data_IF_144513561298
#
_entry.id   IF_144513561298
#
_cell.length_a   1.000
_cell.length_b   1.000
_cell.length_c   1.000
_cell.angle_alpha   90.00
_cell.angle_beta   90.00
_cell.angle_gamma   90.00
#
_symmetry.space_group_name_H-M   'P 1'
#
loop_
_entity.id
_entity.type
_entity.pdbx_description
1 polymer ?
#
# COMPACT_ATOMS: atom_id res chain seq x y z
N UNK A 1 -61.30 37.34 39.62
CA UNK A 1 -59.66 37.38 39.31
C UNK A 1 -58.73 35.85 39.23
N UNK A 2 -59.14 35.38 37.87
CA UNK A 2 -59.08 33.76 37.66
C UNK A 2 -57.32 34.21 37.59
N UNK A 3 -56.68 33.36 38.34
CA UNK A 3 -55.21 33.07 38.26
C UNK A 3 -54.69 32.04 37.10
N UNK A 4 -54.26 32.69 36.19
CA UNK A 4 -53.32 31.69 35.02
C UNK A 4 -52.04 31.15 35.99
N UNK A 5 -51.96 29.91 35.76
CA UNK A 5 -50.75 29.16 36.49
C UNK A 5 -50.65 28.60 35.01
N UNK A 6 -49.30 29.22 34.92
CA UNK A 6 -48.51 29.13 33.36
C UNK A 6 -47.54 27.65 34.32
N UNK A 7 -47.47 26.42 33.18
CA UNK A 7 -46.57 25.22 33.88
C UNK A 7 -45.56 25.46 32.21
N UNK A 8 -44.44 25.83 33.13
CA UNK A 8 -43.40 25.30 32.41
C UNK A 8 -42.79 24.28 32.14
N UNK A 9 -42.90 23.98 31.04
CA UNK A 9 -42.66 22.61 30.61
C UNK A 9 -41.24 22.27 30.02
N UNK A 10 -40.30 21.72 31.18
CA UNK A 10 -38.86 21.95 30.96
C UNK A 10 -38.49 20.07 30.12
N UNK A 11 -38.43 20.42 28.74
CA UNK A 11 -37.95 19.69 28.03
C UNK A 11 -36.33 19.60 28.18
N UNK A 12 -36.03 18.19 29.02
CA UNK A 12 -34.87 17.82 29.41
C UNK A 12 -34.83 16.80 27.92
N UNK A 13 -33.96 17.69 26.72
CA UNK A 13 -33.31 17.24 26.24
C UNK A 13 -32.35 16.02 26.82
N UNK A 14 -32.32 14.75 26.41
CA UNK A 14 -31.45 13.92 27.31
C UNK A 14 -30.81 13.62 25.62
N UNK A 15 -29.31 14.30 25.45
CA UNK A 15 -28.45 14.24 24.04
C UNK A 15 -27.95 12.85 24.40
N UNK A 16 -28.06 11.95 24.02
CA UNK A 16 -27.37 10.38 24.30
C UNK A 16 -25.98 10.68 24.03
N UNK A 17 -25.92 10.52 25.35
CA UNK A 17 -24.21 10.16 25.69
C UNK A 17 -23.91 8.65 25.31
N UNK A 18 -23.37 8.52 24.01
CA UNK A 18 -22.66 7.57 23.89
C UNK A 18 -21.13 7.48 23.78
N UNK A 19 -21.65 6.00 24.87
CA UNK A 19 -20.08 5.83 25.43
C UNK A 19 -19.23 5.02 24.51
N UNK A 20 -18.42 5.69 24.24
CA UNK A 20 -17.31 4.74 23.40
C UNK A 20 -16.59 3.61 24.32
N UNK A 21 -16.94 2.96 23.28
CA UNK A 21 -16.31 0.90 23.53
C UNK A 21 -15.10 0.95 23.79
N UNK A 22 -14.41 1.51 25.47
CA UNK A 22 -12.96 1.26 24.93
C UNK A 22 -12.70 -0.24 25.79
N UNK A 23 -11.59 -0.20 25.62
CA UNK A 23 -10.77 -1.19 26.20
C UNK A 23 -9.44 -1.59 25.89
N UNK A 24 -8.70 -1.82 26.61
CA UNK A 24 -7.30 -2.35 27.04
C UNK A 24 -6.98 -4.17 26.63
N UNK A 25 -5.86 -4.28 25.08
CA UNK A 25 -5.54 -5.57 25.29
C UNK A 25 -3.93 -5.40 25.54
N UNK A 26 -3.47 -6.95 26.41
CA UNK A 26 -1.95 -7.12 26.25
C UNK A 26 -1.48 -8.04 24.39
N UNK A 27 -0.67 -7.61 24.53
CA UNK A 27 -0.07 -7.54 23.12
C UNK A 27 0.89 -9.12 23.50
N UNK A 28 1.11 -8.58 24.83
CA UNK A 28 2.31 -9.79 25.33
C UNK A 28 1.69 -9.82 26.45
N UNK A 29 2.38 -11.15 27.07
CA UNK A 29 1.91 -11.85 28.23
C UNK A 29 2.38 -11.09 29.83
N UNK A 30 3.37 -10.59 29.53
CA UNK A 30 3.40 -9.17 30.61
C UNK A 30 2.87 -8.16 30.76
N UNK A 31 1.79 -7.77 29.69
CA UNK A 31 0.88 -6.25 29.49
C UNK A 31 2.35 -5.62 29.15
N UNK A 32 3.54 -5.71 29.18
CA UNK A 32 4.56 -4.53 28.36
C UNK A 32 4.19 -3.85 27.37
N UNK A 33 3.66 -4.65 26.19
CA UNK A 33 3.11 -4.50 25.09
C UNK A 33 1.44 -3.75 25.53
N UNK A 34 0.94 -3.24 25.15
CA UNK A 34 -0.87 -2.89 25.09
C UNK A 34 -1.03 -1.93 24.00
N UNK A 35 -2.57 -2.87 23.59
CA UNK A 35 -3.06 -2.33 22.38
C UNK A 35 -4.48 -1.27 23.14
N UNK A 36 -4.76 -0.05 23.40
CA UNK A 36 -5.93 0.88 24.18
C UNK A 36 -6.66 0.93 22.77
N UNK A 37 -7.99 0.12 22.83
CA UNK A 37 -8.90 0.30 21.60
C UNK A 37 -10.01 1.07 22.11
N UNK A 38 -10.46 2.24 20.94
CA UNK A 38 -11.40 3.21 21.09
C UNK A 38 -12.49 2.82 19.85
N UNK A 39 -13.25 2.31 19.96
CA UNK A 39 -14.35 1.62 19.12
C UNK A 39 -15.67 2.63 19.05
N UNK A 40 -16.25 3.08 17.22
CA UNK A 40 -17.34 4.41 17.51
C UNK A 40 -18.27 3.29 17.79
N UNK A 41 -19.47 4.17 17.84
CA UNK A 41 -21.16 3.64 18.02
C UNK A 41 -21.61 3.01 16.25
N UNK A 42 -21.06 3.94 15.44
CA UNK A 42 -21.42 4.13 14.16
C UNK A 42 -20.22 4.38 13.03
N UNK A 43 -19.29 2.62 12.90
CA UNK A 43 -18.31 2.61 12.59
C UNK A 43 -18.04 2.67 10.88
N UNK A 44 -17.42 3.02 10.33
CA UNK A 44 -17.32 3.41 9.14
C UNK A 44 -16.92 2.15 8.20
N UNK A 45 -16.43 1.46 8.88
CA UNK A 45 -15.14 0.45 8.57
C UNK A 45 -13.76 0.67 8.09
N UNK A 46 -13.84 1.39 8.86
CA UNK A 46 -11.85 1.91 8.54
C UNK A 46 -11.31 1.97 9.93
N UNK A 47 -10.26 1.68 10.41
CA UNK A 47 -9.19 1.95 11.50
C UNK A 47 -8.06 2.63 11.06
N UNK A 48 -7.68 2.92 12.06
CA UNK A 48 -6.00 3.47 12.51
C UNK A 48 -5.77 2.68 13.67
N UNK A 49 -4.18 2.60 13.61
CA UNK A 49 -3.25 2.02 15.11
C UNK A 49 -2.49 2.79 14.96
N UNK A 50 -2.32 3.50 16.24
CA UNK A 50 -1.68 5.17 16.33
C UNK A 50 -0.75 4.90 17.08
N UNK A 51 0.85 5.08 16.83
CA UNK A 51 2.29 5.03 17.55
C UNK A 51 2.58 6.10 17.42
N UNK A 52 2.55 6.65 18.89
CA UNK A 52 2.65 7.98 19.53
C UNK A 52 4.51 7.69 19.29
N UNK A 53 5.05 8.85 19.49
CA UNK A 53 6.45 9.66 19.81
C UNK A 53 7.13 9.02 21.18
N UNK A 54 8.53 10.24 20.80
CA UNK A 54 9.02 9.93 22.36
C UNK A 54 10.41 9.16 21.92
N UNK A 55 11.29 9.47 20.99
CA UNK A 55 12.20 9.17 20.82
C UNK A 55 13.42 8.20 20.76
N UNK A 56 11.95 6.95 20.68
CA UNK A 56 12.28 5.27 21.13
C UNK A 56 12.56 5.52 22.94
N UNK A 57 12.76 6.00 23.59
CA UNK A 57 12.65 6.27 24.78
C UNK A 57 11.46 5.85 25.95
N UNK A 58 10.64 6.88 25.72
CA UNK A 58 9.45 7.45 26.05
C UNK A 58 8.17 7.17 25.11
N UNK A 59 7.04 7.21 25.58
CA UNK A 59 5.61 7.50 24.57
C UNK A 59 5.03 8.80 25.25
N UNK A 60 4.72 9.41 24.88
CA UNK A 60 3.80 10.02 24.59
C UNK A 60 2.09 10.13 24.48
N UNK A 61 1.79 9.21 25.09
CA UNK A 61 0.59 8.56 25.29
C UNK A 61 -0.61 9.18 24.89
N UNK A 62 -0.74 10.44 25.75
CA UNK A 62 -1.83 11.48 25.62
C UNK A 62 -1.82 12.28 24.16
N UNK A 63 -1.03 13.05 24.19
CA UNK A 63 -1.32 14.17 22.81
C UNK A 63 -0.98 13.17 21.47
N UNK A 64 -0.06 12.68 21.60
CA UNK A 64 0.33 11.74 20.36
C UNK A 64 -0.57 10.01 20.35
N UNK A 65 -1.59 9.60 21.13
CA UNK A 65 -1.90 8.81 21.40
C UNK A 65 -3.58 9.00 21.61
N UNK A 66 -3.79 8.98 22.79
CA UNK A 66 -5.31 8.06 23.11
C UNK A 66 -6.22 9.81 23.13
N UNK A 67 -5.49 11.22 22.84
CA UNK A 67 -6.07 12.47 22.82
C UNK A 67 -7.32 12.23 20.85
N UNK A 68 -6.28 11.54 20.51
CA UNK A 68 -6.79 11.11 18.91
C UNK A 68 -7.88 10.66 18.72
N UNK A 69 -8.05 9.75 19.66
CA UNK A 69 -9.54 8.79 19.81
C UNK A 69 -10.62 9.20 19.08
N UNK A 70 -11.79 10.51 19.61
CA UNK A 70 -12.30 11.66 19.77
C UNK A 70 -12.58 11.54 18.36
N UNK A 71 -11.36 12.44 17.55
CA UNK A 71 -11.47 13.03 16.36
C UNK A 71 -12.00 12.06 15.28
N UNK A 72 -11.24 10.48 15.31
CA UNK A 72 -10.89 9.37 15.01
C UNK A 72 -12.68 8.53 14.92
N UNK A 73 -13.00 8.60 16.10
CA UNK A 73 -14.58 7.76 16.51
C UNK A 73 -15.57 9.09 15.98
N UNK A 74 -15.39 10.40 15.77
CA UNK A 74 -16.45 11.62 15.24
C UNK A 74 -17.01 11.09 13.78
N UNK A 75 -15.55 10.37 13.16
CA UNK A 75 -15.69 9.89 11.58
C UNK A 75 -16.41 8.71 11.39
N UNK A 76 -16.42 7.60 12.67
CA UNK A 76 -16.58 6.13 12.68
C UNK A 76 -15.20 5.74 12.42
N UNK A 77 -13.91 5.78 12.66
CA UNK A 77 -12.89 5.07 12.39
C UNK A 77 -12.74 5.06 14.00
N UNK A 78 -12.26 3.35 14.04
CA UNK A 78 -12.22 2.24 14.76
C UNK A 78 -9.87 3.13 15.38
N UNK A 79 -10.25 3.67 16.59
CA UNK A 79 -8.87 4.39 16.76
C UNK A 79 -8.17 3.30 18.03
N UNK A 80 -6.87 2.37 17.35
CA UNK A 80 -6.23 1.55 18.39
C UNK A 80 -4.33 2.08 18.54
N UNK A 81 -4.48 3.07 19.78
CA UNK A 81 -3.25 3.85 20.62
C UNK A 81 -2.62 2.35 20.93
N UNK A 82 -1.11 2.10 20.50
CA UNK A 82 -0.49 0.98 20.78
C UNK A 82 0.84 1.69 21.97
N UNK A 83 0.65 1.03 22.61
CA UNK A 83 2.05 1.15 23.90
C UNK A 83 2.90 0.19 23.74
N UNK A 84 3.96 0.49 22.47
CA UNK A 84 4.64 -0.20 21.73
C UNK A 84 5.77 -0.21 23.21
N UNK A 85 6.87 -1.27 23.14
CA UNK A 85 8.06 -1.82 24.04
C UNK A 85 9.18 -0.66 23.06
N UNK A 86 9.91 -0.17 24.22
CA UNK A 86 11.08 0.28 23.93
C UNK A 86 11.84 -0.68 23.12
N UNK A 87 12.99 -0.48 22.33
CA UNK A 87 14.09 -1.02 21.13
C UNK A 87 15.21 -1.39 22.11
N UNK A 88 15.80 -0.78 22.70
CA UNK A 88 16.96 -0.66 23.57
C UNK A 88 18.19 -0.95 22.41
N UNK A 89 18.12 -0.59 21.10
CA UNK A 89 19.45 -1.41 20.24
C UNK A 89 18.62 -2.10 19.40
N UNK A 90 17.00 -2.90 20.17
CA UNK A 90 16.43 -4.12 18.71
C UNK A 90 15.59 -3.85 18.28
N UNK A 91 15.37 -3.40 17.41
CA UNK A 91 14.99 -3.08 16.10
C UNK A 91 13.52 -3.82 16.52
N UNK A 92 13.49 -4.90 16.26
CA UNK A 92 12.79 -5.94 16.15
C UNK A 92 11.55 -6.21 17.11
N UNK A 93 11.98 -5.21 18.41
CA UNK A 93 11.16 -5.00 19.61
C UNK A 93 9.73 -4.48 19.13
N UNK A 94 10.09 -3.06 18.96
CA UNK A 94 8.60 -2.20 18.53
C UNK A 94 7.99 -2.42 16.93
N UNK A 95 8.92 -3.23 15.94
CA UNK A 95 8.42 -3.62 14.45
C UNK A 95 7.89 -4.77 14.87
N UNK A 96 8.02 -5.54 15.86
CA UNK A 96 7.22 -6.59 15.88
C UNK A 96 5.72 -6.69 17.01
N UNK A 97 6.12 -5.58 17.89
CA UNK A 97 4.81 -4.89 18.64
C UNK A 97 3.81 -4.47 17.79
N UNK A 98 3.93 -3.10 16.50
CA UNK A 98 3.16 -3.04 15.93
C UNK A 98 3.04 -3.75 14.78
N UNK A 99 3.59 -4.74 14.07
CA UNK A 99 3.03 -5.71 13.32
C UNK A 99 2.15 -6.45 13.77
N UNK A 100 2.35 -6.91 14.87
CA UNK A 100 1.35 -7.78 15.88
C UNK A 100 0.15 -6.60 16.47
N UNK A 101 0.07 -5.67 16.45
CA UNK A 101 -1.10 -4.73 16.53
C UNK A 101 -1.63 -4.68 15.48
N UNK A 102 -1.17 -4.41 14.34
CA UNK A 102 -1.54 -4.59 12.70
C UNK A 102 -2.23 -6.11 12.25
N UNK A 103 -1.51 -7.32 12.52
CA UNK A 103 -2.43 -8.35 12.01
C UNK A 103 -3.74 -8.43 13.44
N UNK A 104 -3.65 -8.62 14.19
CA UNK A 104 -4.42 -8.71 15.57
C UNK A 104 -5.84 -7.56 15.02
N UNK A 105 -5.82 -6.36 14.70
CA UNK A 105 -6.63 -5.58 14.59
C UNK A 105 -7.64 -6.29 13.03
N UNK A 106 -6.82 -6.55 12.39
CA UNK A 106 -7.08 -7.40 10.70
C UNK A 106 -7.99 -7.90 11.24
N UNK A 107 -7.36 -9.51 12.19
CA UNK A 107 -7.98 -11.01 12.49
C UNK A 107 -9.30 -10.74 13.31
N UNK A 108 -9.25 -9.44 14.37
CA UNK A 108 -10.62 -9.01 15.05
C UNK A 108 -11.55 -8.31 14.21
N UNK A 109 -11.39 -8.31 12.69
CA UNK A 109 -12.08 -7.67 11.98
C UNK A 109 -13.11 -7.39 12.12
N UNK A 110 -14.17 -8.90 12.18
CA UNK A 110 -15.38 -8.67 11.84
C UNK A 110 -15.92 -8.83 13.81
N UNK A 111 -15.87 -9.19 14.60
CA UNK A 111 -15.70 -8.69 16.35
C UNK A 111 -15.92 -7.46 16.05
N UNK A 112 -14.74 -6.88 16.07
CA UNK A 112 -14.68 -5.10 15.76
C UNK A 112 -15.68 -4.66 14.68
N UNK A 113 -16.42 -5.25 13.88
CA UNK A 113 -16.89 -4.36 12.59
C UNK A 113 -15.89 -3.37 11.55
N UNK A 114 -15.09 -3.80 11.46
CA UNK A 114 -13.65 -3.08 10.26
C UNK A 114 -13.59 -3.79 9.41
N UNK A 115 -13.42 -3.22 8.50
CA UNK A 115 -12.96 -3.86 7.14
C UNK A 115 -11.01 -4.15 7.36
N UNK A 116 -10.49 -5.65 7.21
CA UNK A 116 -9.48 -6.03 6.84
C UNK A 116 -8.68 -4.95 5.76
N UNK A 117 -9.38 -4.82 5.23
CA UNK A 117 -8.66 -4.07 3.43
C UNK A 117 -8.41 -2.40 4.00
N UNK A 118 -9.06 -1.61 5.03
CA UNK A 118 -9.09 -0.50 5.01
C UNK A 118 -8.36 0.22 6.89
N UNK A 119 -7.20 -0.89 6.45
CA UNK A 119 -6.39 -0.47 8.57
C UNK A 119 -5.27 0.43 8.06
N UNK A 120 -5.62 1.37 8.24
CA UNK A 120 -4.12 2.58 8.51
C UNK A 120 -3.25 2.71 9.38
N UNK A 121 -2.24 3.40 9.73
CA UNK A 121 -1.13 3.51 10.43
C UNK A 121 -1.27 5.28 10.76
N UNK A 122 -0.63 5.32 11.89
CA UNK A 122 -0.61 6.62 12.42
C UNK A 122 0.76 6.78 13.30
N UNK A 123 1.66 7.48 13.12
CA UNK A 123 2.59 7.58 14.07
C UNK A 123 2.94 9.36 13.77
N UNK A 124 3.65 10.00 15.26
CA UNK A 124 4.60 11.08 15.30
C UNK A 124 5.81 10.26 15.91
N UNK A 125 6.46 11.70 15.19
CA UNK A 125 7.77 11.69 15.56
C UNK A 125 8.85 10.07 15.25
N UNK A 126 9.34 9.69 16.82
CA UNK A 126 9.50 8.06 16.24
C UNK A 126 8.60 7.31 16.05
N UNK A 127 7.75 7.48 16.83
CA UNK A 127 6.28 6.92 16.15
C UNK A 127 6.19 6.68 14.73
N UNK A 128 5.97 8.29 14.30
CA UNK A 128 6.09 8.20 12.62
C UNK A 128 7.21 7.22 11.65
N UNK A 129 8.61 7.51 12.19
CA UNK A 129 9.47 6.28 11.66
C UNK A 129 8.88 5.29 11.77
N UNK A 130 8.51 4.76 13.26
CA UNK A 130 7.74 3.43 12.96
C UNK A 130 7.22 2.82 12.05
N UNK A 131 5.57 3.63 11.83
CA UNK A 131 5.15 3.89 11.14
C UNK A 131 5.38 3.99 9.70
N UNK A 132 6.19 4.57 9.31
CA UNK A 132 6.13 4.54 7.66
C UNK A 132 7.65 3.26 7.34
N UNK A 133 7.94 2.51 8.76
CA UNK A 133 9.04 1.22 8.59
C UNK A 133 7.97 0.04 8.61
N UNK A 134 6.84 0.42 9.54
CA UNK A 134 5.39 -1.05 8.79
C UNK A 134 4.93 -0.66 7.25
N UNK A 135 4.53 0.47 7.25
CA UNK A 135 4.58 0.93 5.23
C UNK A 135 5.48 0.69 4.48
N UNK A 136 7.21 0.62 4.77
CA UNK A 136 7.65 0.14 3.29
C UNK A 136 8.12 -1.19 3.64
N UNK A 137 8.83 -1.94 4.98
CA UNK A 137 9.36 -3.02 5.03
C UNK A 137 8.37 -4.01 5.40
N UNK A 138 6.70 -4.02 6.34
CA UNK A 138 6.15 -5.37 6.01
C UNK A 138 5.79 -6.00 5.71
N UNK A 139 5.36 -7.22 5.52
CA UNK A 139 4.31 -8.22 4.47
C UNK A 139 3.06 -7.84 4.52
N UNK A 140 2.21 -7.88 3.57
CA UNK A 140 0.47 -7.99 3.51
C UNK A 140 0.20 -7.85 4.57
N UNK A 141 0.21 -8.24 5.35
CA UNK A 141 -0.77 -9.06 6.90
C UNK A 141 -0.52 -7.88 7.70
N UNK A 142 0.67 -7.35 7.85
CA UNK A 142 0.74 -6.19 8.79
C UNK A 142 1.37 -4.58 8.24
N UNK A 143 0.99 -4.66 6.87
CA UNK A 143 1.23 -3.19 5.91
C UNK A 143 0.26 -2.35 6.08
N UNK A 144 0.16 -1.18 6.27
CA UNK A 144 -0.51 -0.76 6.43
C UNK A 144 -1.14 -0.42 5.43
N UNK A 145 -2.78 0.01 4.95
CA UNK A 145 -3.40 0.34 3.66
C UNK A 145 -3.22 1.88 3.32
N UNK A 146 -3.09 3.03 4.44
CA UNK A 146 -2.80 4.06 4.65
C UNK A 146 -2.12 4.83 5.89
N UNK A 147 -1.23 5.51 5.43
CA UNK A 147 0.05 6.61 6.70
C UNK A 147 -1.01 7.66 6.69
N UNK A 148 -0.59 8.33 8.46
CA UNK A 148 -0.55 9.72 8.52
C UNK A 148 0.07 10.03 9.82
N UNK A 149 1.65 10.72 9.08
CA UNK A 149 2.58 11.14 9.63
C UNK A 149 2.70 12.56 9.87
N UNK A 150 2.76 12.73 11.23
CA UNK A 150 3.38 13.21 12.21
C UNK A 150 4.83 13.75 12.72
N UNK A 151 5.05 15.08 11.60
CA UNK A 151 6.59 15.71 12.16
C UNK A 151 7.90 14.32 12.20
N UNK A 152 7.39 13.03 11.18
CA UNK A 152 7.85 12.08 11.42
C UNK A 152 9.58 11.83 11.10
N UNK A 153 10.45 11.18 12.16
CA UNK A 153 11.55 11.09 12.15
C UNK A 153 11.00 10.15 10.88
N UNK A 154 12.36 10.25 9.60
CA UNK A 154 12.61 9.63 8.36
C UNK A 154 14.04 8.82 8.17
N UNK A 155 14.81 9.71 7.79
CA UNK A 155 16.11 9.44 8.15
C UNK A 155 16.75 9.01 9.49
N UNK A 156 17.81 7.72 9.27
CA UNK A 156 18.43 6.91 9.94
C UNK A 156 20.05 7.92 10.05
N UNK A 157 20.39 8.83 9.16
CA UNK A 157 21.53 9.43 9.37
C UNK A 157 21.34 10.62 10.36
N UNK A 158 22.44 9.90 11.79
CA UNK A 158 22.21 11.05 12.72
C UNK A 158 22.58 12.57 12.63
N UNK A 159 23.06 12.89 11.52
CA UNK A 159 23.63 14.15 11.10
C UNK A 159 22.09 15.04 10.62
N UNK A 160 21.12 14.04 9.77
CA UNK A 160 20.36 14.46 9.44
C UNK A 160 18.69 14.42 10.06
N UNK A 161 18.50 13.74 11.35
CA UNK A 161 17.67 13.53 11.86
C UNK A 161 17.34 14.12 13.75
N UNK A 162 16.54 13.34 14.35
CA UNK A 162 16.75 13.19 15.73
C UNK A 162 17.59 12.53 16.12
N UNK A 163 19.17 12.28 16.32
CA UNK A 163 19.88 11.54 16.91
C UNK A 163 19.28 10.75 17.66
N UNK A 164 18.85 10.77 19.07
CA UNK A 164 18.11 9.95 20.03
C UNK A 164 17.03 8.53 19.48
N UNK A 165 16.42 8.86 18.30
CA UNK A 165 15.97 8.38 17.71
C UNK A 165 16.61 7.31 17.07
N UNK A 166 17.60 7.53 16.15
CA UNK A 166 18.60 6.85 15.60
C UNK A 166 19.44 5.72 16.66
N UNK A 167 20.24 6.68 18.05
CA UNK A 167 20.34 5.61 18.89
C UNK A 167 19.69 4.38 19.74
N UNK A 168 18.40 4.96 19.81
CA UNK A 168 17.37 4.36 20.36
C UNK A 168 16.97 3.12 19.53
N UNK A 169 16.80 3.17 18.28
CA UNK A 169 16.44 1.97 16.94
C UNK A 169 17.43 0.96 16.47
N UNK A 170 18.35 1.77 16.27
CA UNK A 170 19.27 1.11 15.86
C UNK A 170 20.32 0.18 16.64
N UNK A 171 21.02 1.25 18.04
CA UNK A 171 21.27 0.66 18.76
C UNK A 171 22.98 0.81 18.45
N UNK A 172 23.64 -0.19 18.69
CA UNK A 172 24.86 -0.46 17.70
C UNK A 172 25.74 -0.43 16.48
N UNK A 173 23.92 -0.67 15.85
CA UNK A 173 24.31 -0.58 14.37
C UNK A 173 24.06 0.67 13.70
N UNK A 174 23.50 2.14 15.04
CA UNK A 174 24.03 3.17 13.93
C UNK A 174 24.68 3.65 13.31
N UNK A 175 26.07 3.00 13.17
CA UNK A 175 27.33 2.97 12.39
C UNK A 175 27.28 2.31 11.41
N UNK A 176 26.48 1.12 10.60
CA UNK A 176 26.52 0.47 9.92
C UNK A 176 25.49 1.31 8.77
N UNK A 177 26.25 1.38 7.59
CA UNK A 177 26.01 2.10 6.57
C UNK A 177 24.68 1.39 5.77
N UNK A 178 24.92 -0.01 5.53
CA UNK A 178 23.74 -0.57 5.15
C UNK A 178 22.40 -0.80 6.05
N UNK A 179 22.40 -0.56 7.32
CA UNK A 179 21.67 -0.42 8.29
C UNK A 179 20.75 0.83 8.63
N UNK A 180 21.61 1.64 8.58
CA UNK A 180 21.35 3.22 8.20
C UNK A 180 20.44 3.59 7.23
N UNK A 181 21.00 3.18 6.24
CA UNK A 181 20.17 2.52 4.77
C UNK A 181 18.92 2.22 4.53
N UNK A 182 18.75 0.93 5.04
CA UNK A 182 17.45 0.08 4.87
C UNK A 182 16.57 0.35 6.11
N UNK A 183 16.71 1.69 7.36
CA UNK A 183 15.81 1.94 7.86
C UNK A 183 15.46 3.22 7.47
N UNK A 184 16.28 3.92 6.80
CA UNK A 184 15.87 5.41 6.18
C UNK A 184 14.63 5.05 5.79
N UNK A 185 13.54 5.28 5.45
CA UNK A 185 12.49 4.74 4.87
C UNK A 185 12.02 6.07 3.65
N UNK A 186 12.59 6.72 3.54
CA UNK A 186 12.57 7.54 1.72
C UNK A 186 13.49 7.09 1.34
N UNK A 187 14.53 5.80 1.28
CA UNK A 187 15.07 5.53 0.39
C UNK A 187 14.62 3.63 0.37
N UNK A 188 13.41 3.66 1.04
CA UNK A 188 12.33 2.17 0.62
C UNK A 188 11.16 2.43 0.19
N UNK A 189 10.39 3.46 0.18
CA UNK A 189 9.18 3.64 -0.96
C UNK A 189 9.34 2.78 -2.23
N UNK A 190 8.29 2.07 -2.25
CA UNK A 190 8.13 1.26 -3.43
C UNK A 190 7.20 1.37 -3.98
N UNK A 191 6.77 1.90 -5.31
CA UNK A 191 5.93 1.68 -6.36
C UNK A 191 4.69 0.53 -5.99
N UNK A 192 3.41 0.35 -5.73
CA UNK A 192 2.10 -0.30 -5.50
C UNK A 192 2.53 -0.77 -4.23
N UNK A 193 3.58 -0.58 -3.28
CA UNK A 193 3.53 -1.33 -2.46
C UNK A 193 3.59 -0.72 -1.17
N UNK A 194 3.98 0.72 -1.34
CA UNK A 194 4.17 1.61 -0.30
C UNK A 194 2.46 2.18 0.07
N UNK A 195 1.77 2.68 0.53
CA UNK A 195 0.66 2.90 0.95
C UNK A 195 0.53 4.18 1.00
N UNK A 196 -0.80 4.92 0.15
CA UNK A 196 -0.86 6.16 0.28
C UNK A 196 -0.23 7.00 2.01
N UNK A 197 0.42 8.34 1.70
CA UNK A 197 0.27 9.34 3.16
C UNK A 197 -0.28 10.40 3.02
N UNK A 198 -0.30 11.23 4.28
CA UNK A 198 -0.54 12.16 4.38
C UNK A 198 0.78 12.71 5.59
N UNK A 199 1.33 13.63 5.44
CA UNK A 199 2.87 14.43 6.03
C UNK A 199 2.72 15.44 6.77
N UNK A 200 2.13 16.07 7.81
CA UNK A 200 1.61 16.85 8.65
C UNK A 200 2.85 17.55 9.48
N UNK A 201 3.56 18.83 9.34
CA UNK A 201 4.82 19.15 10.20
C UNK A 201 4.73 20.63 10.41
N UNK A 202 5.65 20.60 10.88
CA UNK A 202 5.94 22.87 11.04
C UNK A 202 7.67 22.84 10.83
N UNK A 203 6.90 24.02 9.54
CA UNK A 203 8.66 24.44 9.40
C UNK A 203 9.82 24.88 10.06
N UNK A 204 9.51 25.28 11.27
CA UNK A 204 10.57 25.65 12.55
C UNK A 204 10.64 24.83 13.50
N UNK A 205 10.34 23.19 13.11
CA UNK A 205 10.78 22.28 13.66
C UNK A 205 12.08 21.94 14.12
N UNK A 206 12.76 22.36 15.33
CA UNK A 206 14.37 22.49 15.32
C UNK A 206 14.78 20.70 15.68
N UNK A 207 13.49 19.76 15.97
CA UNK A 207 14.10 18.02 16.56
C UNK A 207 14.09 17.26 15.41
N UNK A 208 13.53 17.41 14.51
CA UNK A 208 13.28 16.90 13.47
C UNK A 208 13.30 17.78 11.93
N UNK A 209 14.50 17.68 11.27
CA UNK A 209 14.50 18.41 10.49
C UNK A 209 13.44 18.15 9.28
N UNK A 210 12.64 19.13 8.74
CA UNK A 210 11.72 18.86 8.01
C UNK A 210 12.18 18.13 6.48
N UNK A 211 12.78 18.87 5.72
CA UNK A 211 13.51 18.24 4.88
C UNK A 211 14.54 17.35 4.59
N UNK A 212 15.20 17.28 5.18
CA UNK A 212 15.73 15.69 5.76
C UNK A 212 15.17 14.23 6.03
N UNK A 213 13.83 15.21 6.68
CA UNK A 213 12.95 13.73 7.13
C UNK A 213 11.48 13.70 6.36
N UNK A 214 10.23 14.83 6.80
CA UNK A 214 9.35 14.61 5.73
C UNK A 214 9.19 14.88 4.65
N UNK A 215 10.00 16.01 4.10
CA UNK A 215 10.00 16.49 2.69
C UNK A 215 10.96 15.03 1.97
N UNK A 216 11.72 14.95 2.30
CA UNK A 216 12.68 13.15 1.68
C UNK A 216 11.90 12.31 1.14
N UNK A 217 10.99 12.30 2.30
CA UNK A 217 10.03 11.03 2.46
C UNK A 217 8.49 11.20 1.13
N UNK A 218 8.28 12.41 1.36
CA UNK A 218 7.33 12.88 0.06
C UNK A 218 7.81 12.76 -0.85
N UNK A 219 9.16 13.38 -1.53
CA UNK A 219 10.17 13.41 -2.56
C UNK A 219 10.11 11.84 -2.87
N UNK A 220 10.54 11.02 -2.03
CA UNK A 220 10.64 9.61 -2.35
C UNK A 220 9.39 9.07 -3.03
N UNK A 221 7.85 9.67 -2.03
CA UNK A 221 7.01 9.17 -2.99
C UNK A 221 6.29 9.14 -4.15
N UNK A 222 6.35 10.57 -4.36
CA UNK A 222 6.17 11.48 -5.61
C UNK A 222 7.23 10.76 -6.58
N UNK A 223 8.31 10.68 -6.71
CA UNK A 223 9.48 9.77 -7.62
C UNK A 223 8.88 8.36 -7.60
N UNK A 224 8.28 7.68 -6.62
CA UNK A 224 7.66 6.19 -6.96
C UNK A 224 6.03 6.33 -7.34
N UNK A 225 5.60 7.65 -8.03
CA UNK A 225 3.78 7.33 -8.30
C UNK A 225 3.11 7.04 -7.17
N UNK A 226 3.23 7.20 -5.98
CA UNK A 226 2.64 6.85 -4.76
C UNK A 226 1.87 8.30 -3.96
N UNK A 227 0.64 7.91 -3.93
CA UNK A 227 -0.41 9.46 -3.56
C UNK A 227 0.41 9.59 -2.09
N UNK A 228 0.52 10.70 -1.98
CA UNK A 228 1.28 11.55 -0.65
C UNK A 228 0.61 13.08 -0.51
N UNK A 229 0.03 13.67 0.41
CA UNK A 229 -0.33 14.89 0.70
C UNK A 229 0.94 15.19 1.92
N UNK A 230 1.36 16.11 1.71
CA UNK A 230 2.04 16.99 2.54
C UNK A 230 1.92 18.57 2.79
N UNK A 231 1.99 18.80 3.85
CA UNK A 231 1.54 20.11 4.79
C UNK A 231 2.51 20.29 5.87
N UNK A 232 2.76 21.28 5.48
CA UNK A 232 4.13 22.48 6.35
C UNK A 232 3.21 23.61 6.68
N UNK A 233 3.14 23.49 7.78
CA UNK A 233 2.50 25.15 9.01
C UNK A 233 3.81 25.65 9.09
N UNK A 234 3.27 26.99 8.76
CA UNK A 234 4.51 28.15 9.45
C UNK A 234 4.93 27.84 10.57
N UNK A 235 4.63 27.51 11.86
CA UNK A 235 5.44 27.25 12.70
C UNK A 235 4.32 26.38 13.55
N UNK A 236 5.06 25.71 14.58
CA UNK A 236 4.49 24.84 15.63
C UNK A 236 5.55 24.03 16.82
N UNK A 237 6.61 23.94 15.66
CA UNK A 237 7.74 23.29 16.82
C UNK A 237 7.87 21.71 16.47
N UNK A 238 8.41 20.81 17.48
CA UNK A 238 8.24 19.68 17.15
C UNK A 238 6.91 19.05 18.38
N UNK A 239 6.23 18.17 18.17
CA UNK A 239 5.34 17.81 18.88
C UNK A 239 4.03 18.22 19.47
N UNK A 240 3.52 18.86 18.07
CA UNK A 240 2.16 19.98 18.48
C UNK A 240 1.28 19.08 18.62
N UNK A 241 0.93 17.81 18.48
CA UNK A 241 -0.09 16.45 18.14
C UNK A 241 -1.03 16.90 17.78
N UNK A 242 -2.36 16.08 18.96
CA UNK A 242 -3.52 17.21 19.09
C UNK A 242 -3.89 18.06 19.69
N UNK A 243 -3.15 18.44 20.25
CA UNK A 243 -3.27 20.11 20.78
C UNK A 243 -3.63 20.80 20.71
N UNK A 244 -4.97 21.49 21.07
CA UNK A 244 -5.99 22.51 20.52
C UNK A 244 -4.98 23.89 20.78
N UNK A 245 -4.27 23.93 21.35
CA UNK A 245 -2.62 25.11 21.81
C UNK A 245 -2.10 25.33 20.35
N UNK A 246 -2.08 24.35 19.82
CA UNK A 246 -1.32 24.61 18.20
C UNK A 246 -2.29 25.23 17.55
N UNK A 247 -1.47 26.53 16.88
CA UNK A 247 -1.63 27.49 16.31
C UNK A 247 -2.85 27.26 14.95
N UNK A 248 -2.29 26.21 14.63
CA UNK A 248 -3.05 25.56 12.96
C UNK A 248 -3.67 24.61 13.26
N UNK A 249 -4.69 24.52 14.34
CA UNK A 249 -5.09 23.33 14.86
C UNK A 249 -5.76 22.75 14.19
N UNK A 250 -6.72 23.89 14.17
CA UNK A 250 -8.25 23.73 13.04
C UNK A 250 -8.10 23.69 11.69
N UNK A 251 -6.92 24.03 11.28
CA UNK A 251 -6.57 23.89 10.01
C UNK A 251 -6.39 22.47 10.36
N UNK A 252 -5.21 21.98 10.75
CA UNK A 252 -4.59 20.72 10.63
C UNK A 252 -5.65 19.58 10.26
N UNK A 253 -6.71 19.91 11.81
CA UNK A 253 -8.16 19.23 11.87
C UNK A 253 -8.88 18.72 10.30
N UNK A 254 -8.68 19.98 9.94
CA UNK A 254 -9.74 19.74 8.68
C UNK A 254 -8.95 20.05 6.87
N UNK A 255 -7.67 19.58 7.60
CA UNK A 255 -6.44 19.20 5.91
C UNK A 255 -6.84 17.60 6.84
N UNK A 256 -6.46 16.93 7.52
CA UNK A 256 -7.03 15.79 7.93
C UNK A 256 -7.81 14.74 7.26
N UNK A 257 -9.14 15.93 7.72
CA UNK A 257 -10.49 15.17 7.28
C UNK A 257 -10.69 14.87 6.35
N UNK A 258 -10.08 15.95 5.43
CA UNK A 258 -10.50 15.97 3.64
C UNK A 258 -9.95 15.11 3.42
N UNK A 259 -8.49 14.78 3.91
CA UNK A 259 -7.62 13.53 3.33
C UNK A 259 -8.12 12.39 3.51
N UNK A 260 -9.03 12.39 4.51
CA UNK A 260 -9.57 10.59 5.19
C UNK A 260 -10.64 10.54 4.21
N UNK A 261 -11.48 11.46 3.95
CA UNK A 261 -13.05 11.37 3.59
C UNK A 261 -12.72 11.42 1.98
N UNK A 262 -11.30 11.56 1.39
CA UNK A 262 -11.25 11.66 -0.16
C UNK A 262 -10.19 10.52 -0.26
N UNK A 263 -10.12 9.39 0.60
CA UNK A 263 -8.93 8.25 0.49
C UNK A 263 -10.31 7.11 0.32
N UNK A 264 -9.66 6.14 -1.27
CA UNK A 264 -10.17 5.09 -1.28
C UNK A 264 -10.63 4.42 -0.02
N UNK A 265 -12.06 4.12 0.40
CA UNK A 265 -11.96 2.91 1.31
C UNK A 265 -12.34 1.57 0.35
N UNK A 266 -11.85 0.59 0.91
CA UNK A 266 -12.20 -0.84 -0.05
C UNK A 266 -13.16 -1.80 1.18
N UNK A 267 -14.69 -2.36 0.83
CA UNK A 267 -15.35 -2.98 1.24
C UNK A 267 -14.98 -4.43 1.21
N UNK A 268 -15.14 -5.29 2.15
CA UNK A 268 -15.04 -6.80 2.72
C UNK A 268 -14.99 -7.44 1.47
N UNK A 269 -16.33 -6.95 1.04
CA UNK A 269 -17.34 -7.57 -0.12
C UNK A 269 -17.12 -7.31 -1.66
N UNK A 270 -15.88 -6.80 -1.78
CA UNK A 270 -15.78 -6.47 -3.42
C UNK A 270 -14.71 -7.70 -3.99
N UNK A 271 -15.02 -7.40 -5.11
CA UNK A 271 -14.41 -8.72 -5.86
C UNK A 271 -13.10 -8.23 -5.73
N UNK A 272 -12.19 -8.65 -5.27
CA UNK A 272 -10.39 -8.33 -5.51
C UNK A 272 -10.02 -9.07 -7.10
N UNK A 273 -9.68 -7.87 -7.58
CA UNK A 273 -8.64 -8.08 -8.76
C UNK A 273 -7.01 -7.82 -8.53
N UNK A 274 -6.38 -9.00 -8.61
CA UNK A 274 -5.01 -8.95 -8.98
C UNK A 274 -4.28 -8.68 -10.47
N UNK A 275 -3.88 -7.83 -11.08
CA UNK A 275 -2.94 -7.39 -12.28
C UNK A 275 -1.56 -8.05 -12.03
N UNK A 276 -1.13 -8.81 -11.76
CA UNK A 276 -0.02 -9.52 -12.15
C UNK A 276 0.76 -9.09 -13.27
N UNK A 277 2.00 -8.65 -13.22
CA UNK A 277 2.32 -8.58 -14.39
C UNK A 277 4.36 -7.32 -14.26
N UNK A 278 4.96 -7.22 -15.26
CA UNK A 278 5.82 -6.32 -16.02
C UNK A 278 5.99 -5.01 -15.68
N UNK A 279 6.86 -4.35 -16.59
CA UNK A 279 7.02 -3.00 -17.24
C UNK A 279 5.68 -2.57 -17.49
N UNK A 280 5.02 -3.16 -18.07
CA UNK A 280 3.86 -2.76 -18.64
C UNK A 280 2.75 -2.78 -17.79
N UNK A 281 2.38 -3.51 -16.72
CA UNK A 281 1.48 -3.54 -15.61
C UNK A 281 1.97 -2.50 -14.78
N UNK A 282 3.16 -2.55 -14.34
CA UNK A 282 3.71 -1.56 -13.33
C UNK A 282 3.55 0.02 -14.10
N UNK A 283 3.13 0.10 -15.04
CA UNK A 283 3.06 1.50 -16.05
C UNK A 283 4.08 2.38 -15.97
N UNK A 284 5.63 1.74 -16.83
CA UNK A 284 6.81 2.12 -16.85
C UNK A 284 5.91 2.97 -17.92
N UNK A 285 6.47 4.31 -18.21
CA UNK A 285 6.77 5.47 -18.77
C UNK A 285 5.33 6.48 -18.70
N UNK A 286 4.52 5.68 -17.98
CA UNK A 286 2.62 6.81 -17.63
C UNK A 286 2.93 7.54 -16.72
N UNK A 287 2.87 8.89 -16.82
CA UNK A 287 2.47 9.87 -15.85
C UNK A 287 1.09 9.13 -14.47
N UNK A 288 1.84 9.45 -13.35
CA UNK A 288 1.23 9.10 -12.27
C UNK A 288 0.18 7.62 -12.51
N UNK A 289 0.91 6.55 -12.66
CA UNK A 289 0.16 5.31 -13.27
C UNK A 289 -0.68 4.83 -12.20
N UNK A 290 -1.00 5.26 -10.71
CA UNK A 290 -2.10 4.94 -10.06
C UNK A 290 -3.04 5.71 -10.46
N UNK A 291 -3.09 6.25 -11.49
CA UNK A 291 -4.65 6.91 -12.27
C UNK A 291 -4.38 6.35 -13.42
N UNK A 292 -3.92 6.76 -14.25
CA UNK A 292 -3.40 6.39 -15.88
C UNK A 292 -3.34 4.73 -16.51
N UNK A 293 -2.28 3.99 -15.25
CA UNK A 293 -1.81 2.86 -16.02
C UNK A 293 -3.12 1.69 -16.24
N UNK A 294 -3.06 0.45 -16.81
CA UNK A 294 -3.99 -0.38 -17.04
C UNK A 294 -4.86 -0.87 -15.63
N UNK A 295 -4.06 -1.29 -14.97
CA UNK A 295 -5.02 -1.55 -13.75
C UNK A 295 -6.06 -0.51 -12.97
N UNK A 296 -5.41 0.81 -13.25
CA UNK A 296 -6.23 2.03 -12.58
C UNK A 296 -7.53 2.21 -13.38
N UNK A 297 -7.38 2.18 -14.70
CA UNK A 297 -8.27 2.48 -15.56
C UNK A 297 -9.52 1.34 -15.78
N UNK A 298 -8.70 0.19 -15.13
CA UNK A 298 -9.74 -0.73 -15.31
C UNK A 298 -10.63 -1.09 -14.02
N UNK A 299 -10.26 -0.08 -12.84
CA UNK A 299 -10.88 0.23 -11.27
C UNK A 299 -12.01 1.12 -12.17
N UNK A 300 -11.62 1.67 -12.70
CA UNK A 300 -12.44 3.10 -12.81
C UNK A 300 -13.58 2.25 -14.00
N UNK A 301 -13.65 1.61 -14.83
CA UNK A 301 -14.32 0.57 -15.79
C UNK A 301 -15.43 -0.39 -14.74
N UNK A 302 -14.52 -0.84 -13.78
CA UNK A 302 -15.24 -1.75 -13.29
C UNK A 302 -16.40 -1.18 -12.19
N UNK A 303 -15.56 0.11 -11.31
CA UNK A 303 -16.76 0.89 -10.17
C UNK A 303 -16.70 0.20 -8.88
N UNK A 304 -17.14 0.37 -8.12
CA UNK A 304 -16.99 0.22 -6.54
C UNK A 304 -17.55 -1.14 -6.13
N UNK A 305 -18.02 -2.42 -7.12
CA UNK A 305 -17.93 -3.35 -6.96
C UNK A 305 -16.67 -4.05 -7.08
N UNK A 306 -15.62 -4.02 -7.30
CA UNK A 306 -14.32 -4.57 -7.46
C UNK A 306 -13.52 -3.50 -6.67
N UNK A 307 -12.43 -4.38 -6.34
CA UNK A 307 -11.15 -3.93 -5.86
C UNK A 307 -9.68 -4.19 -6.82
N UNK A 308 -9.31 -3.48 -6.97
CA UNK A 308 -8.21 -3.87 -8.49
C UNK A 308 -6.87 -3.39 -8.31
N UNK A 309 -5.73 -4.09 -7.72
CA UNK A 309 -4.67 -3.93 -7.23
C UNK A 309 -3.52 -3.85 -8.58
N UNK A 310 -2.85 -2.88 -8.33
CA UNK A 310 -1.67 -3.62 -9.19
C UNK A 310 -0.28 -4.29 -8.75
N UNK A 311 -0.02 -5.35 -9.19
CA UNK A 311 1.22 -6.29 -8.66
C UNK A 311 2.36 -6.17 -9.80
N UNK A 312 2.62 -5.46 -10.46
CA UNK A 312 3.26 -5.18 -11.44
C UNK A 312 4.71 -4.70 -11.50
N UNK A 313 5.74 -5.62 -11.67
CA UNK A 313 6.87 -5.12 -11.34
C UNK A 313 8.02 -5.05 -12.49
N UNK A 314 8.85 -3.49 -12.97
CA UNK A 314 9.62 -3.57 -14.28
C UNK A 314 10.47 -4.24 -14.18
N UNK A 315 10.97 -5.01 -15.79
CA UNK A 315 12.11 -5.94 -15.96
C UNK A 315 11.60 -7.34 -15.79
N UNK A 316 10.39 -8.22 -14.93
CA UNK A 316 10.34 -8.96 -14.63
C UNK A 316 10.06 -10.13 -15.49
N UNK A 317 10.83 -11.31 -15.45
CA UNK A 317 10.02 -12.56 -16.53
C UNK A 317 9.43 -13.51 -15.87
N UNK A 318 8.57 -14.39 -16.75
CA UNK A 318 7.96 -15.00 -15.93
C UNK A 318 8.81 -16.46 -15.96
N UNK A 319 10.19 -16.52 -16.68
CA UNK A 319 10.85 -17.79 -16.19
C UNK A 319 11.84 -17.57 -15.77
N UNK A 320 11.43 -18.54 -14.23
CA UNK A 320 12.72 -18.59 -13.31
C UNK A 320 14.07 -18.61 -13.41
N UNK A 321 14.78 -19.06 -14.76
CA UNK A 321 16.14 -19.28 -14.59
C UNK A 321 16.03 -17.71 -15.78
N UNK A 322 14.93 -16.77 -15.59
CA UNK A 322 15.59 -15.41 -16.41
C UNK A 322 16.42 -14.47 -15.68
N UNK A 323 16.58 -13.21 -15.93
CA UNK A 323 17.55 -12.52 -15.16
C UNK A 323 16.63 -12.28 -14.12
N UNK A 324 15.12 -11.64 -13.95
CA UNK A 324 14.84 -11.04 -13.22
C UNK A 324 13.58 -11.83 -12.78
N UNK A 325 13.32 -13.57 -12.31
CA UNK A 325 12.29 -13.74 -12.08
C UNK A 325 11.00 -13.35 -11.26
N UNK A 326 10.06 -13.24 -11.86
CA UNK A 326 8.64 -12.21 -11.38
C UNK A 326 8.08 -13.30 -9.26
N UNK A 327 8.22 -14.49 -9.84
CA UNK A 327 7.29 -15.09 -8.17
C UNK A 327 8.93 -14.64 -7.09
N UNK A 328 10.05 -14.22 -6.98
CA UNK A 328 10.93 -13.85 -6.14
C UNK A 328 10.46 -11.94 -5.84
N UNK A 329 10.04 -11.78 -6.36
CA UNK A 329 9.51 -10.42 -6.06
C UNK A 329 8.27 -10.17 -4.59
N UNK A 330 8.42 -9.14 -3.93
CA UNK A 330 7.60 -9.01 -3.00
C UNK A 330 6.05 -9.09 -3.61
N UNK A 331 6.09 -8.14 -4.80
CA UNK A 331 4.86 -8.29 -5.49
C UNK A 331 4.05 -9.70 -5.46
N UNK A 332 4.81 -10.64 -5.78
CA UNK A 332 4.31 -11.84 -6.22
C UNK A 332 3.60 -12.47 -4.27
N UNK A 333 4.29 -12.34 -3.53
CA UNK A 333 3.79 -12.71 -2.29
C UNK A 333 2.91 -12.02 -1.62
N UNK A 334 2.79 -10.76 -2.13
CA UNK A 334 1.87 -9.94 -1.97
C UNK A 334 0.12 -10.45 -2.70
N UNK A 335 0.28 -10.34 -3.95
CA UNK A 335 -0.43 -10.32 -4.35
C UNK A 335 -1.33 -11.91 -4.06
N UNK A 336 -0.67 -13.29 -3.67
CA UNK A 336 -0.87 -14.06 -3.02
C UNK A 336 -2.20 -13.78 -1.82
N UNK A 337 -1.53 -13.19 -0.73
CA UNK A 337 -1.62 -12.26 0.09
C UNK A 337 -3.04 -11.42 0.51
N UNK A 338 -3.08 -10.99 -0.68
CA UNK A 338 -4.14 -10.18 -0.94
C UNK A 338 -5.59 -11.08 -0.96
N UNK A 339 -5.28 -12.41 -1.39
CA UNK A 339 -6.26 -13.57 -1.75
C UNK A 339 -7.27 -13.14 -2.74
N UNK A 340 -6.93 -12.98 -3.84
CA UNK A 340 -7.70 -11.99 -4.84
C UNK A 340 -8.40 -13.54 -5.38
N UNK A 341 -10.09 -12.38 -6.27
CA UNK A 341 -11.29 -13.37 -6.79
C UNK A 341 -10.53 -13.37 -8.22
N UNK A 342 -9.92 -12.89 -8.74
CA UNK A 342 -9.73 -12.63 -9.84
C UNK A 342 -8.09 -12.55 -10.19
N UNK A 343 -7.71 -13.22 -11.54
CA UNK A 343 -6.35 -12.60 -11.59
C UNK A 343 -6.06 -12.68 -12.38
N UNK A 344 -5.15 -11.63 -13.26
CA UNK A 344 -5.12 -11.27 -14.49
C UNK A 344 -3.44 -11.55 -14.48
N UNK A 345 -2.78 -11.85 -15.64
CA UNK A 345 -1.63 -12.60 -15.59
C UNK A 345 -0.92 -12.15 -17.10
N UNK A 346 0.25 -11.18 -16.93
CA UNK A 346 0.45 -10.22 -17.93
C UNK A 346 2.18 -10.21 -17.77
N UNK A 347 2.68 -11.53 -18.04
CA UNK A 347 4.11 -11.94 -18.21
C UNK A 347 4.26 -12.05 -19.64
N UNK A 348 5.31 -13.01 -19.55
CA UNK A 348 6.54 -13.35 -20.89
C UNK A 348 6.48 -12.11 -21.79
N UNK A 349 6.25 -11.04 -21.64
CA UNK A 349 7.14 -10.08 -22.39
C UNK A 349 8.76 -9.71 -22.69
N UNK A 350 9.29 -9.85 -21.36
CA UNK A 350 10.45 -9.58 -20.91
C UNK A 350 11.71 -11.47 -21.17
N UNK A 351 10.75 -11.96 -20.97
CA UNK A 351 11.02 -13.19 -21.59
C UNK A 351 11.65 -13.85 -22.93
N UNK A 352 11.21 -12.77 -24.11
CA UNK A 352 11.05 -12.82 -25.33
C UNK A 352 12.68 -12.04 -25.79
N UNK A 353 13.09 -11.41 -24.36
CA UNK A 353 14.85 -11.08 -24.73
C UNK A 353 15.77 -12.37 -25.07
N UNK A 354 16.37 -11.84 -25.76
CA UNK A 354 17.59 -12.93 -26.37
C UNK A 354 18.47 -13.21 -25.94
N UNK A 355 19.07 -12.50 -24.87
CA UNK A 355 19.73 -13.08 -23.95
C UNK A 355 18.97 -14.49 -22.74
N UNK A 356 17.88 -14.25 -22.75
CA UNK A 356 17.11 -15.64 -21.92
C UNK A 356 17.01 -16.60 -23.18
N UNK A 357 17.78 -16.67 -24.23
CA UNK A 357 17.88 -17.85 -25.57
C UNK A 357 19.31 -18.36 -25.88
N UNK A 358 19.90 -18.14 -25.11
CA UNK A 358 21.27 -18.50 -25.51
C UNK A 358 21.34 -19.90 -25.55
N UNK A 359 20.89 -20.69 -24.86
CA UNK A 359 20.34 -22.09 -24.53
C UNK A 359 19.40 -22.73 -25.44
N UNK A 360 19.51 -23.79 -25.70
CA UNK A 360 18.46 -24.84 -26.32
C UNK A 360 17.35 -24.63 -26.28
N UNK A 361 16.58 -23.49 -27.35
CA UNK A 361 15.36 -23.18 -27.29
C UNK A 361 14.18 -24.13 -26.10
N UNK A 362 14.52 -25.59 -26.47
CA UNK A 362 13.23 -26.69 -25.71
C UNK A 362 13.57 -26.91 -24.56
N UNK A 363 14.67 -26.79 -23.97
CA UNK A 363 14.73 -26.38 -22.77
C UNK A 363 14.04 -25.12 -22.06
N UNK A 364 14.57 -24.42 -22.47
CA UNK A 364 14.11 -22.46 -22.49
C UNK A 364 12.23 -22.48 -22.27
N UNK A 365 11.63 -23.48 -23.51
CA UNK A 365 10.60 -23.77 -23.53
C UNK A 365 9.71 -24.49 -22.28
N UNK A 366 10.04 -25.64 -21.87
CA UNK A 366 9.78 -26.57 -21.22
C UNK A 366 10.03 -25.81 -19.47
N UNK A 367 11.05 -25.12 -19.58
CA UNK A 367 11.08 -24.19 -18.01
C UNK A 367 10.17 -23.02 -17.79
N UNK A 368 9.83 -22.54 -19.14
CA UNK A 368 8.75 -21.31 -18.81
C UNK A 368 7.32 -21.97 -18.64
N UNK A 369 7.60 -23.26 -19.49
CA UNK A 369 5.85 -23.70 -19.18
C UNK A 369 5.73 -24.51 -17.78
N UNK A 370 6.61 -24.87 -17.49
CA UNK A 370 7.08 -25.14 -15.88
C UNK A 370 6.78 -23.96 -14.69
N UNK A 371 7.30 -23.03 -15.24
CA UNK A 371 7.42 -22.02 -14.34
C UNK A 371 5.42 -21.26 -14.43
N UNK A 372 5.10 -21.06 -15.01
CA UNK A 372 3.44 -20.98 -15.45
C UNK A 372 2.66 -22.09 -14.88
N UNK A 373 3.38 -23.16 -14.98
CA UNK A 373 2.14 -23.93 -14.47
C UNK A 373 2.58 -24.17 -12.56
N UNK A 374 3.75 -23.47 -12.35
CA UNK A 374 3.97 -23.26 -10.66
C UNK A 374 3.30 -22.42 -10.11
N UNK A 375 3.12 -21.04 -11.10
CA UNK A 375 2.20 -19.82 -10.56
C UNK A 375 1.18 -20.57 -10.59
N UNK A 376 0.20 -20.99 -12.09
CA UNK A 376 -1.12 -21.24 -11.66
C UNK A 376 -1.38 -22.36 -10.25
N UNK A 377 -0.57 -23.39 -10.35
CA UNK A 377 -0.93 -24.24 -9.01
C UNK A 377 -0.78 -23.44 -7.56
N UNK A 378 -0.02 -22.27 -7.57
CA UNK A 378 -0.29 -21.67 -6.11
C UNK A 378 -0.87 -20.67 -6.05
N UNK A 379 -1.97 -20.26 -7.28
CA UNK A 379 -2.78 -19.49 -7.45
C UNK A 379 -4.20 -20.45 -7.00
N UNK A 380 -3.97 -21.63 -7.75
CA UNK A 380 -5.67 -22.45 -7.45
C UNK A 380 -5.66 -23.12 -6.13
N UNK A 381 -4.22 -22.70 -5.56
CA UNK A 381 -4.27 -23.32 -3.89
C UNK A 381 -4.43 -22.27 -2.89
N UNK A 382 -4.62 -21.16 -3.64
CA UNK A 382 -5.31 -19.99 -2.33
C UNK A 382 -6.77 -20.63 -1.92
N UNK A 383 -7.14 -20.19 -0.70
CA UNK A 383 -8.62 -20.36 -0.13
C UNK A 383 -9.56 -19.70 -1.63
N UNK A 384 -9.30 -18.66 -1.74
CA UNK A 384 -10.89 -17.97 -2.66
C UNK A 384 -10.47 -18.28 -3.67
N UNK A 385 -9.62 -20.02 -4.59
CA UNK A 385 -9.91 -20.25 -5.96
C UNK A 385 -10.27 -19.16 -6.57
N UNK A 386 -9.42 -18.47 -7.26
CA UNK A 386 -9.37 -17.41 -7.80
C UNK A 386 -9.47 -17.88 -9.81
N UNK A 387 -10.40 -16.82 -10.27
CA UNK A 387 -10.15 -17.40 -11.52
C UNK A 387 -9.30 -16.61 -12.04
N UNK A 388 -8.61 -17.25 -12.87
CA UNK A 388 -7.28 -16.94 -13.86
C UNK A 388 -7.46 -16.65 -14.95
N UNK A 389 -7.33 -15.44 -15.45
CA UNK A 389 -6.94 -15.53 -16.96
C UNK A 389 -5.32 -15.07 -17.56
N UNK A 390 -5.18 -15.83 -18.48
CA UNK A 390 -3.74 -15.44 -18.66
C UNK A 390 -3.54 -14.68 -19.91
N UNK A 391 -3.13 -13.77 -20.15
CA UNK A 391 -2.65 -12.67 -21.78
C UNK A 391 -1.85 -13.30 -22.73
N UNK A 392 -1.85 -12.71 -23.63
CA UNK A 392 -0.81 -12.32 -24.65
C UNK A 392 -0.02 -11.21 -24.32
N UNK A 393 1.40 -11.15 -24.82
CA UNK A 393 1.40 -10.00 -24.41
C UNK A 393 1.51 -9.52 -25.62
N UNK A 394 1.77 -7.71 -25.16
CA UNK A 394 1.42 -6.84 -26.65
C UNK A 394 2.34 -7.16 -27.74
N UNK A 395 2.15 -6.41 -28.69
CA UNK A 395 3.02 -6.46 -29.85
C UNK A 395 4.17 -5.71 -29.65
N UNK A 396 5.36 -6.22 -29.66
CA UNK A 396 6.71 -5.56 -29.80
C UNK A 396 7.31 -4.94 -31.56
N UNK A 397 7.07 -3.27 -31.27
CA UNK A 397 7.52 -3.09 -32.74
C UNK A 397 8.81 -2.95 -32.96
N UNK A 398 9.69 -2.27 -31.65
CA UNK A 398 11.21 -2.32 -31.90
C UNK A 398 12.01 -3.17 -30.96
N UNK A 399 13.07 -3.65 -30.83
CA UNK A 399 13.90 -4.44 -30.42
C UNK A 399 14.63 -3.99 -28.94
N UNK A 400 13.98 -2.72 -28.94
CA UNK A 400 14.69 -2.00 -27.36
C UNK A 400 14.62 -2.88 -26.43
N UNK A 401 15.69 -2.65 -25.58
CA UNK A 401 15.87 -3.48 -24.28
C UNK A 401 16.48 -4.82 -24.44
N UNK A 402 16.53 -5.28 -26.23
CA UNK A 402 16.86 -6.58 -26.35
C UNK A 402 15.83 -7.48 -26.76
N UNK A 403 14.51 -6.95 -26.39
CA UNK A 403 13.41 -7.77 -26.91
C UNK A 403 13.05 -8.14 -28.33
N UNK A 404 12.45 -9.11 -28.40
CA UNK A 404 12.19 -9.76 -30.09
C UNK A 404 10.62 -10.18 -30.04
N UNK A 405 9.61 -9.47 -30.98
CA UNK A 405 8.89 -9.98 -31.38
C UNK A 405 8.46 -11.48 -32.10
N UNK A 406 9.14 -11.92 -32.67
CA UNK A 406 9.66 -13.03 -33.33
C UNK A 406 9.36 -14.26 -32.13
N UNK A 407 10.43 -14.11 -31.22
CA UNK A 407 10.11 -15.08 -29.73
C UNK A 407 8.90 -14.69 -29.27
N UNK A 408 7.91 -13.46 -29.06
CA UNK A 408 6.55 -13.74 -28.92
C UNK A 408 5.98 -14.66 -29.36
N UNK A 409 5.94 -14.60 -30.73
CA UNK A 409 4.87 -15.54 -31.77
C UNK A 409 5.15 -16.90 -31.98
N UNK A 410 7.00 -17.37 -31.54
CA UNK A 410 7.29 -18.61 -32.15
C UNK A 410 7.26 -19.37 -30.89
N UNK A 411 7.41 -18.78 -29.84
CA UNK A 411 7.53 -19.52 -28.31
C UNK A 411 6.88 -19.39 -27.59
N UNK A 412 6.60 -18.06 -27.18
CA UNK A 412 5.92 -17.15 -25.51
C UNK A 412 4.32 -17.66 -25.97
N UNK A 413 3.64 -17.43 -27.06
CA UNK A 413 2.30 -17.06 -27.29
C UNK A 413 1.83 -18.64 -27.20
N UNK A 414 2.55 -19.31 -27.71
CA UNK A 414 2.01 -20.82 -27.94
C UNK A 414 2.61 -21.52 -26.76
N UNK A 415 3.58 -21.10 -26.06
CA UNK A 415 4.06 -21.55 -24.53
C UNK A 415 1.81 -21.50 -23.43
N UNK A 416 1.72 -20.46 -24.13
CA UNK A 416 0.72 -19.70 -23.18
C UNK A 416 -0.43 -20.58 -23.81
N UNK A 417 -0.93 -20.24 -24.72
CA UNK A 417 -1.79 -21.54 -25.39
C UNK A 417 -1.56 -22.58 -24.91
N UNK A 418 -0.90 -23.33 -24.64
CA UNK A 418 -0.38 -24.52 -23.73
C UNK A 418 -0.66 -24.76 -22.87
N UNK A 419 -0.34 -24.21 -22.06
CA UNK A 419 -0.41 -23.63 -20.73
C UNK A 419 -1.91 -23.47 -20.22
N UNK A 420 -2.47 -22.53 -20.92
CA UNK A 420 -4.06 -21.85 -20.65
C UNK A 420 -4.76 -23.23 -20.99
N UNK A 421 -4.86 -24.35 -22.11
CA UNK A 421 -5.36 -25.23 -22.77
C UNK A 421 -5.11 -26.36 -21.81
N UNK A 422 -4.51 -26.32 -20.80
CA UNK A 422 -4.13 -27.89 -19.84
C UNK A 422 -4.67 -27.55 -18.83
N UNK A 423 -5.07 -26.54 -18.22
CA UNK A 423 -5.31 -25.76 -17.11
C UNK A 423 -6.82 -25.21 -17.33
N UNK A 424 -7.52 -25.47 -18.68
CA UNK A 424 -8.77 -24.93 -18.98
C UNK A 424 -9.10 -23.58 -18.67
N UNK A 425 -8.02 -22.69 -18.54
CA UNK A 425 -8.16 -21.18 -18.70
C UNK A 425 -8.50 -20.28 -19.66
N UNK A 426 -9.02 -19.40 -18.93
CA UNK A 426 -9.59 -17.93 -20.60
C UNK A 426 -8.15 -17.42 -20.82
N UNK A 427 -7.76 -17.13 -22.02
CA UNK A 427 -7.02 -16.26 -22.40
C UNK A 427 -7.61 -14.63 -23.18
N UNK A 428 -6.76 -13.96 -22.89
CA UNK A 428 -7.16 -12.31 -23.24
C UNK A 428 -6.35 -11.97 -23.64
N UNK A 429 -6.65 -12.24 -25.65
CA UNK A 429 -5.26 -11.68 -26.48
C UNK A 429 -5.44 -10.36 -26.81
N UNK A 430 -4.15 -9.58 -26.26
CA UNK A 430 -3.54 -8.70 -26.06
C UNK A 430 -3.02 -8.45 -26.98
N UNK A 431 -2.17 -9.48 -27.62
CA UNK A 431 -1.56 -9.26 -28.93
C UNK A 431 -1.75 -8.94 -30.50
N UNK A 432 -3.61 -9.44 -30.90
CA UNK A 432 -3.91 -9.07 -31.77
C UNK A 432 -3.82 -7.74 -32.39
N UNK A 433 -4.90 -6.91 -31.05
CA UNK A 433 -5.41 -5.24 -31.13
C UNK A 433 -4.32 -4.65 -31.29
N UNK A 434 -3.05 -4.78 -30.64
CA UNK A 434 -1.33 -4.11 -30.59
C UNK A 434 -1.26 -4.27 -32.06
N UNK A 435 -1.06 -5.66 -32.56
CA UNK A 435 -0.42 -5.58 -33.98
C UNK A 435 -1.35 -5.16 -35.17
N UNK A 436 -2.06 -4.87 -35.02
CA UNK A 436 -3.03 -3.94 -36.23
C UNK A 436 -3.44 -2.79 -35.74
N UNK A 437 -2.24 -2.22 -34.39
CA UNK A 437 -2.25 -0.79 -34.26
C UNK A 437 -0.78 -0.40 -35.20
N UNK A 438 -0.18 -0.30 -36.33
CA UNK A 438 0.67 -0.01 -37.43
C UNK A 438 0.70 1.38 -37.23
N UNK A 439 0.59 2.41 -37.02
CA UNK A 439 0.65 3.62 -36.62
C UNK A 439 1.08 3.75 -34.91
N UNK A 440 1.20 2.77 -34.91
CA UNK A 440 1.76 2.97 -33.10
C UNK A 440 1.27 3.80 -32.13
N UNK A 441 -0.13 4.07 -32.43
CA UNK A 441 -0.82 5.38 -31.62
C UNK A 441 -0.89 4.97 -30.18
N UNK A 442 -0.62 3.67 -30.12
CA UNK A 442 -0.82 3.30 -28.86
C UNK A 442 0.12 2.61 -27.95
N UNK A 443 1.41 3.21 -28.48
CA UNK A 443 2.68 3.15 -27.90
C UNK A 443 3.04 4.32 -27.14
N UNK A 444 4.47 4.45 -26.09
CA UNK A 444 5.52 5.34 -26.15
C UNK A 444 6.63 4.88 -27.35
N UNK A 445 7.30 5.63 -27.62
CA UNK A 445 8.34 5.95 -28.45
C UNK A 445 9.48 4.66 -28.33
N UNK A 446 9.56 4.44 -27.91
CA UNK A 446 10.50 2.90 -27.77
C UNK A 446 9.41 1.73 -28.21
N UNK A 447 8.43 1.67 -28.95
CA UNK A 447 7.62 0.49 -29.16
C UNK A 447 7.84 -0.45 -28.71
N UNK A 448 7.94 -0.88 -26.92
CA UNK A 448 7.94 -1.65 -26.33
C UNK A 448 6.32 -1.27 -25.76
N UNK A 449 6.21 -0.18 -24.71
CA UNK A 449 5.16 0.30 -23.70
C UNK A 449 3.87 1.08 -24.15
N UNK A 450 3.01 0.30 -23.38
CA UNK A 450 1.78 1.01 -24.17
C UNK A 450 1.68 2.71 -23.27
N UNK A 451 1.16 3.48 -24.04
CA UNK A 451 1.17 4.82 -23.63
C UNK A 451 0.23 4.85 -23.20
N UNK A 452 -1.14 5.97 -22.50
CA UNK A 452 -2.15 6.10 -21.97
C UNK A 452 -3.35 5.66 -22.62
N UNK A 453 -3.45 5.62 -23.79
CA UNK A 453 -4.18 5.18 -24.52
C UNK A 453 -3.99 3.69 -25.00
N UNK A 454 -3.45 3.49 -25.01
CA UNK A 454 -2.68 1.93 -24.65
C UNK A 454 -2.87 1.29 -23.80
N UNK A 455 -2.89 1.78 -22.02
CA UNK A 455 -3.04 1.16 -21.10
C UNK A 455 -4.65 0.71 -21.14
N UNK A 456 -5.48 2.21 -21.79
CA UNK A 456 -7.13 1.70 -21.44
C UNK A 456 -7.29 0.90 -22.71
N UNK A 457 -6.78 0.85 -23.56
CA UNK A 457 -6.88 -0.15 -24.84
C UNK A 457 -7.05 -1.69 -24.15
N UNK A 458 -5.69 -2.09 -23.69
CA UNK A 458 -5.64 -3.09 -22.48
C UNK A 458 -6.75 -3.27 -21.25
N UNK A 459 -6.91 -2.18 -20.32
CA UNK A 459 -8.09 -2.43 -19.82
C UNK A 459 -9.58 -2.74 -20.15
N UNK A 460 -9.85 -1.97 -21.71
CA UNK A 460 -11.06 -2.35 -21.79
C UNK A 460 -11.12 -3.88 -22.17
N UNK A 461 -10.05 -4.32 -22.80
CA UNK A 461 -9.90 -5.68 -23.00
C UNK A 461 -10.34 -6.91 -22.17
N UNK A 462 -9.73 -6.27 -20.73
CA UNK A 462 -9.75 -7.01 -19.61
C UNK A 462 -11.31 -6.63 -19.01
N UNK A 463 -11.80 -5.65 -19.55
CA UNK A 463 -12.90 -5.43 -18.56
C UNK A 463 -14.12 -6.35 -19.75
N UNK A 464 -14.10 -6.20 -20.56
CA UNK A 464 -15.01 -7.24 -21.95
C UNK A 464 -14.99 -8.52 -21.68
N UNK A 465 -13.71 -9.20 -21.13
CA UNK A 465 -13.43 -10.29 -20.32
C UNK A 465 -13.85 -11.04 -19.19
N UNK A 466 -13.95 -9.89 -18.45
CA UNK A 466 -14.56 -10.17 -16.99
C UNK A 466 -16.28 -10.43 -17.02
N UNK A 467 -16.65 -9.75 -18.23
CA UNK A 467 -18.15 -9.80 -18.30
C UNK A 467 -18.92 -10.49 -18.97
N UNK A 468 -18.26 -12.20 -19.86
CA UNK A 468 -18.87 -13.01 -20.13
C UNK A 468 -18.90 -13.89 -18.97
#
# INVERSE_FOLDING_TARGET
MRKLFFLFLLVVTLLPTYAVRSFTLNLTPDGAAQLFAFLPDNPSGRAVVVLPGGGYVWLSMDNEGVDWAPFFNSKGIACFVLKYRMPKGDLNIPVGDAEHAMRMVRDSAQQWRINPYDVGIMGSSAGGHLASTLATHSSFEARPDFQILFYPVISMNERETHRGSVEGFLGTHKSDPEMVKLYSNDQQVRRHLTPPAIILMAHNDPVVPPITNGIAYYSAMQRQGVPCALYVYPSGWHGFGSQPSFTYHNQMISDLSTWLDKLPSHKPEQIRVACIGNSITDGFGIYMPEDNGYPAQLQKMLGEKFYVRNYGVSARTMNWQGRFPYMNEQAWRDALAFRPNIVIVKLGTNDANLVNWTKDHRVIKDQLEHDYQQMIDSLTALPTKPQIYLTFPIKIWNNSFGLNDSLLTTDIIPCIKKIAKKNKLPIIDMYKPFSENTDKSLYLSDGVHPNEKGCRKMAELVYDALKK
#
